data_IF_444035065955
#
_entry.id   IF_444035065955
#
_cell.length_a   1.000
_cell.length_b   1.000
_cell.length_c   1.000
_cell.angle_alpha   90.00
_cell.angle_beta   90.00
_cell.angle_gamma   90.00
#
_symmetry.space_group_name_H-M   'P 1'
#
loop_
_entity.id
_entity.type
_entity.pdbx_description
1 polymer ?
#
# COMPACT_ATOMS: atom_id res chain seq x y z
N UNK A 1 -6.05 5.61 -9.37
CA UNK A 1 -5.16 5.76 -8.50
C UNK A 1 -4.75 7.32 -8.71
N UNK A 2 -4.74 7.55 -7.42
CA UNK A 2 -4.06 8.73 -7.05
C UNK A 2 -2.57 9.30 -6.65
N UNK A 3 -1.60 9.88 -7.72
CA UNK A 3 -0.08 9.52 -7.89
C UNK A 3 0.06 11.08 -8.30
N UNK A 4 1.43 11.97 -7.58
CA UNK A 4 1.74 12.76 -8.64
C UNK A 4 2.67 12.52 -9.81
N UNK A 5 2.85 11.02 -9.72
CA UNK A 5 3.49 10.58 -10.96
C UNK A 5 2.64 10.72 -12.39
N UNK A 6 3.83 11.10 -13.77
CA UNK A 6 3.24 11.00 -15.11
C UNK A 6 2.70 9.71 -15.65
N UNK A 7 1.75 9.54 -16.31
CA UNK A 7 0.80 8.64 -17.17
C UNK A 7 1.66 7.93 -17.38
N UNK A 8 2.65 8.07 -17.99
CA UNK A 8 3.73 7.47 -18.51
C UNK A 8 4.61 6.79 -17.72
N UNK A 9 5.08 7.75 -16.35
CA UNK A 9 5.93 7.40 -15.93
C UNK A 9 5.21 5.78 -15.01
N UNK A 10 3.80 6.05 -14.69
CA UNK A 10 3.23 4.71 -14.28
C UNK A 10 2.82 3.67 -14.90
N UNK A 11 2.82 3.88 -16.27
CA UNK A 11 2.39 2.92 -17.14
C UNK A 11 4.20 2.05 -17.39
N UNK A 12 5.26 2.47 -17.62
CA UNK A 12 6.87 2.16 -17.28
C UNK A 12 6.52 1.04 -16.05
N UNK A 13 6.29 1.62 -14.70
CA UNK A 13 6.95 1.39 -13.34
C UNK A 13 5.66 -0.11 -13.14
N UNK A 14 4.35 -0.33 -13.63
CA UNK A 14 3.57 -1.19 -13.88
C UNK A 14 4.11 -2.11 -15.19
N UNK A 15 4.73 -1.78 -16.15
CA UNK A 15 5.84 -2.50 -16.66
C UNK A 15 6.64 -3.62 -16.64
N UNK A 16 7.40 -2.82 -15.93
CA UNK A 16 8.68 -3.17 -15.41
C UNK A 16 9.16 -3.05 -14.08
N UNK A 17 8.89 -4.10 -13.39
CA UNK A 17 9.14 -4.67 -12.07
C UNK A 17 10.82 -5.37 -11.85
N UNK A 18 11.58 -4.91 -10.88
CA UNK A 18 13.19 -5.99 -10.88
C UNK A 18 12.74 -7.10 -10.14
N UNK A 19 11.88 -7.10 -9.36
CA UNK A 19 11.70 -8.50 -8.75
C UNK A 19 10.62 -9.07 -9.03
N UNK A 20 9.89 -8.90 -9.67
CA UNK A 20 8.75 -9.95 -10.37
C UNK A 20 8.75 -9.93 -11.57
N UNK A 21 9.63 -8.83 -12.24
CA UNK A 21 9.79 -9.17 -14.19
C UNK A 21 8.39 -8.48 -14.61
N UNK A 22 8.76 -8.61 -16.13
CA UNK A 22 7.75 -7.95 -16.72
C UNK A 22 6.04 -8.30 -16.58
N UNK A 23 5.39 -7.19 -16.24
CA UNK A 23 3.73 -7.48 -15.92
C UNK A 23 3.32 -8.40 -17.22
N UNK A 24 2.42 -9.57 -16.96
CA UNK A 24 2.35 -10.27 -18.28
C UNK A 24 0.80 -9.92 -18.53
N UNK A 25 0.55 -8.81 -19.05
CA UNK A 25 -0.81 -8.11 -19.15
C UNK A 25 -0.48 -7.18 -20.52
N UNK A 26 -1.93 -6.24 -20.79
CA UNK A 26 -1.58 -4.85 -21.46
C UNK A 26 -1.69 -3.66 -20.44
N UNK A 27 -1.10 -2.47 -20.71
CA UNK A 27 -1.17 -0.80 -20.03
C UNK A 27 -0.60 -0.71 -20.73
N UNK A 28 -2.15 0.50 -21.25
CA UNK A 28 -2.14 1.12 -22.33
C UNK A 28 -2.47 2.89 -21.65
N UNK A 29 -1.92 3.35 -22.78
CA UNK A 29 -2.66 5.25 -22.07
C UNK A 29 -3.84 5.33 -22.59
N UNK A 30 -4.65 6.37 -21.86
CA UNK A 30 -5.91 6.81 -21.79
C UNK A 30 -6.09 8.22 -21.93
N UNK A 31 -6.88 9.08 -22.56
CA UNK A 31 -7.17 10.24 -22.12
C UNK A 31 -7.61 10.45 -20.98
N UNK A 32 -7.97 10.19 -19.71
CA UNK A 32 -8.59 10.05 -18.47
C UNK A 32 -7.21 9.02 -17.50
N UNK A 33 -6.66 8.45 -17.99
CA UNK A 33 -5.67 7.45 -17.04
C UNK A 33 -5.28 6.27 -17.85
N UNK A 34 -5.44 5.12 -17.27
CA UNK A 34 -4.42 4.20 -18.02
C UNK A 34 -5.28 2.82 -18.14
N UNK A 35 -5.14 2.14 -19.28
CA UNK A 35 -6.17 1.15 -19.37
C UNK A 35 -5.35 0.21 -19.19
N UNK A 36 -6.02 -0.69 -18.02
CA UNK A 36 -5.01 -2.01 -17.48
C UNK A 36 -5.71 -3.36 -17.94
N UNK A 37 -5.32 -4.20 -18.98
CA UNK A 37 -6.06 -5.98 -19.41
C UNK A 37 -7.37 -5.72 -19.97
N UNK A 38 -7.60 -4.26 -20.82
CA UNK A 38 -9.01 -3.15 -20.97
C UNK A 38 -9.29 -2.95 -19.93
N UNK A 39 -9.55 -2.70 -18.89
CA UNK A 39 -9.85 -1.98 -17.65
C UNK A 39 -9.48 -0.10 -17.51
N UNK A 40 -10.59 0.66 -17.87
CA UNK A 40 -9.95 1.75 -17.36
C UNK A 40 -9.92 2.32 -16.18
N UNK A 41 -8.62 2.96 -15.46
CA UNK A 41 -8.47 3.05 -14.40
C UNK A 41 -7.78 4.97 -14.33
N UNK A 42 -8.76 5.80 -13.50
CA UNK A 42 -8.97 6.46 -13.59
C UNK A 42 -7.76 7.31 -12.70
N UNK A 43 -6.88 8.23 -12.55
CA UNK A 43 -5.86 9.22 -12.95
C UNK A 43 -6.74 10.20 -11.91
N UNK A 44 -5.50 10.79 -10.91
CA UNK A 44 -5.81 12.01 -10.23
C UNK A 44 -4.07 12.06 -9.81
N UNK A 45 -3.84 13.30 -9.37
CA UNK A 45 -2.48 13.86 -8.69
C UNK A 45 -3.05 14.82 -7.66
N UNK A 46 -3.55 14.92 -6.70
CA UNK A 46 -4.25 15.96 -5.81
C UNK A 46 -3.10 15.26 -4.24
N UNK A 47 -3.14 16.05 -3.60
CA UNK A 47 -2.01 15.75 -2.53
C UNK A 47 -2.68 15.83 -1.23
N UNK A 48 -3.73 16.67 -1.49
CA UNK A 48 -4.88 16.67 -0.11
C UNK A 48 -5.64 15.40 -0.10
N UNK A 49 -6.29 14.64 0.54
CA UNK A 49 -6.71 13.54 0.22
C UNK A 49 -8.25 13.83 0.67
N UNK A 50 -8.82 15.38 1.28
CA UNK A 50 -10.15 15.54 0.80
C UNK A 50 -10.49 16.08 -0.28
N UNK A 51 -10.01 16.46 -1.46
CA UNK A 51 -9.56 16.74 -2.64
C UNK A 51 -10.07 15.64 -3.76
N UNK A 52 -9.37 14.53 -3.33
CA UNK A 52 -9.37 13.29 -4.07
C UNK A 52 -10.70 12.69 -4.49
N UNK A 53 -11.19 12.44 -5.71
CA UNK A 53 -12.36 12.31 -6.22
C UNK A 53 -12.89 10.97 -6.29
N UNK A 54 -12.71 10.34 -4.62
CA UNK A 54 -13.23 9.05 -4.93
C UNK A 54 -14.63 9.43 -5.14
N UNK A 55 -15.43 9.94 -4.15
CA UNK A 55 -16.75 9.36 -4.43
C UNK A 55 -16.94 9.51 -6.19
N UNK A 56 -16.36 10.41 -6.59
CA UNK A 56 -16.83 10.22 -8.34
C UNK A 56 -16.60 9.49 -9.40
N UNK A 57 -15.36 8.53 -8.18
CA UNK A 57 -14.94 7.40 -9.46
C UNK A 57 -15.37 5.87 -8.18
N UNK A 58 -16.79 6.19 -7.97
CA UNK A 58 -17.33 5.04 -6.97
C UNK A 58 -16.14 4.11 -6.16
N UNK A 59 -15.28 4.92 -5.41
CA UNK A 59 -14.10 4.19 -4.37
C UNK A 59 -14.56 3.93 -3.44
N UNK A 60 -14.44 2.50 -3.07
CA UNK A 60 -15.42 2.32 -1.55
C UNK A 60 -14.04 2.00 -0.57
N UNK A 61 -13.00 1.72 -0.92
CA UNK A 61 -11.48 0.92 -0.49
C UNK A 61 -10.55 1.32 -0.86
N UNK A 62 -9.79 2.83 0.10
CA UNK A 62 -8.59 3.19 -0.41
C UNK A 62 -7.25 2.44 0.04
N UNK A 63 -6.60 1.62 -0.66
CA UNK A 63 -5.48 1.60 0.16
C UNK A 63 -4.55 2.68 0.00
N UNK A 64 -3.51 3.32 1.19
CA UNK A 64 -3.28 4.04 1.40
C UNK A 64 -1.46 3.59 1.54
N UNK A 65 -0.91 3.48 0.20
CA UNK A 65 0.64 3.25 0.06
C UNK A 65 1.37 4.42 -0.11
N UNK A 66 1.14 5.60 0.15
CA UNK A 66 2.55 6.66 0.02
C UNK A 66 3.21 6.49 1.11
N UNK A 67 3.18 6.23 2.23
CA UNK A 67 3.88 6.66 3.86
C UNK A 67 3.82 7.91 4.27
N UNK A 68 2.44 8.42 3.95
CA UNK A 68 2.59 9.99 4.11
C UNK A 68 1.53 10.08 5.57
N UNK A 69 0.57 9.20 5.30
CA UNK A 69 -0.86 9.07 5.93
C UNK A 69 -0.67 7.87 6.90
N UNK A 70 -0.25 7.55 8.23
CA UNK A 70 0.01 6.24 8.60
C UNK A 70 -0.35 6.87 9.94
N UNK A 71 -1.71 7.54 10.17
CA UNK A 71 -2.17 7.49 11.41
C UNK A 71 -3.72 7.29 10.93
N UNK A 72 -4.82 7.41 11.68
CA UNK A 72 -6.20 7.22 11.85
C UNK A 72 -7.01 8.20 11.50
N UNK A 73 -6.45 9.68 11.70
CA UNK A 73 -6.96 10.77 11.30
C UNK A 73 -6.70 11.33 10.30
N UNK A 74 -4.83 11.22 9.71
CA UNK A 74 -4.77 11.63 8.62
C UNK A 74 -5.70 10.61 7.27
N UNK A 75 -6.02 9.25 7.89
CA UNK A 75 -6.30 8.64 6.83
C UNK A 75 -8.11 8.98 6.63
N UNK A 76 -8.59 9.23 7.77
CA UNK A 76 -10.17 9.91 7.78
C UNK A 76 -10.29 11.02 6.80
N UNK A 77 -9.14 11.76 6.22
CA UNK A 77 -9.61 13.19 5.18
C UNK A 77 -9.96 12.17 4.18
N UNK A 78 -9.70 10.76 3.69
CA UNK A 78 -10.35 10.27 2.53
C UNK A 78 -11.36 9.72 2.81
N UNK A 79 -12.11 9.71 3.84
CA UNK A 79 -13.63 9.33 4.30
C UNK A 79 -14.16 10.68 3.80
N UNK A 80 -13.84 12.01 3.84
CA UNK A 80 -14.47 13.08 3.46
C UNK A 80 -14.42 13.46 2.35
N UNK A 81 -13.72 12.95 1.36
CA UNK A 81 -13.71 12.54 0.17
C UNK A 81 -14.82 11.27 -0.74
N UNK A 82 -15.28 10.72 -0.02
CA UNK A 82 -16.20 9.64 -0.12
C UNK A 82 -15.60 8.23 -0.33
N UNK A 83 -14.64 7.77 0.24
CA UNK A 83 -14.22 6.86 0.51
C UNK A 83 -14.91 6.13 2.06
N UNK A 84 -15.34 4.14 1.51
CA UNK A 84 -15.77 3.94 2.97
C UNK A 84 -14.80 3.55 4.15
N UNK A 85 -13.53 3.16 3.36
CA UNK A 85 -12.70 2.42 4.41
C UNK A 85 -11.16 3.06 3.77
N UNK A 86 -10.22 3.16 4.64
CA UNK A 86 -8.95 3.22 4.15
C UNK A 86 -7.97 2.05 4.72
N UNK A 87 -7.16 1.37 3.59
CA UNK A 87 -5.89 0.53 4.62
C UNK A 87 -4.68 0.81 4.36
N UNK A 88 -4.54 1.05 5.43
CA UNK A 88 -2.54 1.49 5.50
C UNK A 88 -1.84 0.48 5.23
N UNK A 89 -0.74 0.16 3.96
CA UNK A 89 -0.03 -0.51 3.94
C UNK A 89 1.43 -0.21 4.34
N UNK A 90 1.14 0.00 5.79
CA UNK A 90 2.51 0.67 6.38
C UNK A 90 1.94 0.26 7.89
N UNK A 91 2.92 0.46 9.32
CA UNK A 91 2.87 0.32 10.58
C UNK A 91 2.28 1.58 10.64
N UNK A 92 1.13 1.18 11.16
CA UNK A 92 0.27 2.81 11.90
C UNK A 92 1.38 3.71 13.20
N UNK A 93 1.62 5.05 12.94
CA UNK A 93 2.11 5.74 13.89
C UNK A 93 1.20 5.57 15.21
N UNK A 94 0.24 5.64 15.39
CA UNK A 94 -0.77 5.96 16.22
C UNK A 94 -0.84 4.46 16.97
N UNK A 95 -1.32 4.74 18.05
CA UNK A 95 -1.98 3.62 19.07
C UNK A 95 -3.52 3.25 18.74
N UNK A 96 -4.27 3.92 18.01
CA UNK A 96 -5.76 3.93 17.18
C UNK A 96 -6.02 3.14 16.69
N UNK A 97 -5.26 3.36 15.48
CA UNK A 97 -5.23 2.30 14.61
C UNK A 97 -5.29 0.76 14.79
N UNK A 98 -6.19 0.11 14.38
CA UNK A 98 -6.42 -1.47 14.50
C UNK A 98 -5.25 -2.21 13.38
N UNK A 99 -4.06 -2.36 14.00
CA UNK A 99 -3.13 -3.30 13.22
C UNK A 99 -3.06 -4.67 13.03
N UNK A 100 -3.75 -5.56 11.59
CA UNK A 100 -4.16 -6.31 11.63
C UNK A 100 -3.25 -7.09 10.66
N UNK A 101 -2.58 -8.51 11.20
CA UNK A 101 -2.05 -9.34 10.26
C UNK A 101 -2.70 -10.50 9.83
N UNK A 102 -3.34 -10.64 8.85
CA UNK A 102 -3.63 -11.89 7.83
C UNK A 102 -3.35 -13.23 8.78
N UNK A 103 -4.24 -14.06 9.10
CA UNK A 103 -3.98 -15.30 9.48
C UNK A 103 -3.46 -15.55 10.95
N UNK A 104 -3.04 -14.41 11.61
CA UNK A 104 -3.02 -13.98 13.23
C UNK A 104 -3.73 -13.99 14.39
N UNK A 105 -4.49 -12.32 13.73
CA UNK A 105 -5.21 -11.78 14.44
C UNK A 105 -6.67 -11.10 13.46
N UNK A 106 -6.91 -11.80 12.36
CA UNK A 106 -8.22 -11.43 11.65
C UNK A 106 -9.04 -11.16 12.58
N UNK A 107 -9.17 -11.46 13.60
CA UNK A 107 -10.78 -11.65 14.26
C UNK A 107 -11.19 -10.46 14.99
N UNK A 108 -10.03 -9.93 15.37
CA UNK A 108 -10.23 -8.61 15.60
C UNK A 108 -10.80 -7.85 14.83
N UNK A 109 -11.17 -7.87 13.41
CA UNK A 109 -11.68 -7.10 12.80
C UNK A 109 -13.33 -6.74 12.56
N UNK A 110 -13.59 -5.43 12.75
CA UNK A 110 -15.25 -5.12 12.72
C UNK A 110 -15.53 -4.60 12.06
N UNK A 111 -16.39 -4.67 11.27
CA UNK A 111 -16.84 -3.34 10.06
C UNK A 111 -17.28 -1.74 10.25
N UNK A 112 -17.48 -1.51 11.55
CA UNK A 112 -17.43 -0.25 12.19
C UNK A 112 -16.05 -0.28 11.74
N UNK A 113 -14.70 -0.66 11.77
CA UNK A 113 -13.58 0.14 11.67
C UNK A 113 -13.40 1.00 10.21
N UNK A 114 -12.95 1.90 10.59
CA UNK A 114 -12.81 2.86 9.37
C UNK A 114 -11.44 2.71 8.29
N UNK A 115 -10.46 2.98 9.45
CA UNK A 115 -8.88 2.59 9.23
C UNK A 115 -8.23 1.57 9.93
N UNK A 116 -7.70 0.70 9.13
CA UNK A 116 -6.82 -0.13 9.89
C UNK A 116 -5.34 -0.15 9.04
N UNK A 117 -4.57 -1.17 9.89
CA UNK A 117 -3.32 -0.98 8.89
C UNK A 117 -3.18 -2.58 8.56
N UNK A 118 -2.12 -3.11 7.93
CA UNK A 118 -1.85 -4.72 7.48
C UNK A 118 -0.63 -4.46 7.96
N UNK A 119 0.31 -3.83 9.09
CA UNK A 119 1.46 -4.15 9.78
C UNK A 119 2.64 -3.67 9.08
N UNK A 120 3.42 -4.07 9.24
CA UNK A 120 4.95 -4.20 8.34
C UNK A 120 4.94 -5.09 7.37
N UNK A 121 5.95 -5.15 6.17
CA UNK A 121 6.68 -6.32 5.93
C UNK A 121 7.24 -7.20 6.90
N UNK A 122 7.98 -6.59 7.76
CA UNK A 122 8.65 -7.61 8.92
C UNK A 122 7.57 -8.42 9.49
N UNK A 123 6.56 -7.67 10.11
CA UNK A 123 5.84 -8.26 10.72
C UNK A 123 4.45 -9.02 10.25
N UNK A 124 4.66 -8.77 9.01
CA UNK A 124 4.14 -10.02 8.27
C UNK A 124 4.44 -11.43 8.05
N UNK A 125 5.97 -11.24 7.89
CA UNK A 125 6.58 -12.03 7.33
C UNK A 125 7.05 -12.90 8.92
N UNK A 126 7.09 -12.48 10.13
CA UNK A 126 7.40 -12.74 11.91
C UNK A 126 6.21 -13.31 12.35
N UNK A 127 5.42 -12.59 12.15
CA UNK A 127 4.08 -12.76 13.21
C UNK A 127 3.45 -14.13 12.92
N UNK A 128 2.94 -14.78 11.52
CA UNK A 128 2.27 -16.01 11.82
C UNK A 128 3.41 -17.50 11.76
N UNK A 129 4.62 -16.95 11.97
CA UNK A 129 5.75 -17.96 12.47
C UNK A 129 5.57 -18.25 13.73
N UNK A 130 5.38 -16.84 14.67
CA UNK A 130 5.55 -16.80 15.82
C UNK A 130 4.34 -17.01 16.37
N UNK A 131 3.43 -16.80 15.59
CA UNK A 131 1.73 -17.35 15.93
C UNK A 131 2.16 -18.93 16.46
N UNK A 132 2.53 -19.72 15.14
CA UNK A 132 2.27 -21.02 15.19
C UNK A 132 3.20 -21.80 16.30
N UNK A 133 4.12 -21.35 16.52
CA UNK A 133 5.58 -21.91 17.27
C UNK A 133 4.79 -21.62 19.09
N UNK A 134 4.02 -20.56 19.11
CA UNK A 134 3.91 -19.80 20.24
C UNK A 134 2.46 -21.48 20.66
N UNK A 135 1.54 -21.28 19.35
CA UNK A 135 0.53 -22.05 19.80
C UNK A 135 0.88 -23.81 20.16
N UNK A 136 1.72 -24.14 19.42
CA UNK A 136 2.55 -25.41 19.68
C UNK A 136 3.17 -25.92 20.46
N UNK A 137 4.26 -25.21 20.92
CA UNK A 137 5.41 -25.56 22.04
C UNK A 137 5.54 -24.13 22.92
N UNK A 138 4.92 -22.84 22.99
CA UNK A 138 4.92 -22.14 24.13
C UNK A 138 6.36 -21.30 23.68
N UNK A 139 6.13 -19.98 23.91
CA UNK A 139 7.47 -19.07 23.91
C UNK A 139 7.85 -18.46 25.16
N UNK A 140 8.76 -18.48 25.78
CA UNK A 140 9.15 -18.02 27.16
C UNK A 140 9.98 -16.92 27.18
N UNK A 141 11.08 -16.68 25.86
CA UNK A 141 11.70 -15.18 25.35
C UNK A 141 12.56 -15.94 24.10
N UNK A 142 12.15 -14.79 23.52
CA UNK A 142 12.40 -14.88 22.20
C UNK A 142 13.36 -13.45 21.49
N UNK A 143 14.34 -13.65 20.64
CA UNK A 143 15.56 -12.93 19.77
C UNK A 143 15.07 -12.77 18.32
N UNK A 144 14.68 -11.68 17.74
CA UNK A 144 15.00 -11.48 16.34
C UNK A 144 16.48 -10.63 15.64
N UNK A 145 16.38 -11.56 14.81
CA UNK A 145 17.03 -10.44 14.01
C UNK A 145 16.55 -10.53 12.34
N UNK A 146 16.94 -9.70 12.07
CA UNK A 146 16.41 -9.52 10.46
C UNK A 146 17.33 -9.72 9.84
N UNK A 147 17.85 -10.02 8.61
CA UNK A 147 18.31 -9.64 7.31
C UNK A 147 17.42 -9.01 6.29
N UNK A 148 17.30 -7.93 5.73
CA UNK A 148 16.15 -7.58 4.95
C UNK A 148 16.87 -6.82 3.74
N UNK A 149 15.94 -7.59 3.01
CA UNK A 149 16.22 -6.80 1.15
C UNK A 149 16.42 -5.39 1.27
N UNK A 150 17.04 -4.66 -0.04
CA UNK A 150 16.61 -3.05 0.15
C UNK A 150 15.24 -3.07 -0.66
N UNK A 151 14.29 -1.95 -0.29
CA UNK A 151 13.42 -1.48 -0.56
C UNK A 151 13.30 -0.29 -1.14
N UNK A 152 12.11 0.32 -1.93
CA UNK A 152 12.25 1.20 -2.87
C UNK A 152 12.41 2.66 -2.33
N UNK A 153 12.40 2.90 -0.82
CA UNK A 153 12.66 3.82 -0.30
C UNK A 153 14.06 4.20 0.39
N UNK A 154 15.12 2.82 -0.13
CA UNK A 154 16.44 3.29 -0.30
C UNK A 154 16.88 3.52 -1.63
N UNK A 155 16.04 3.67 -2.60
CA UNK A 155 16.61 4.60 -4.12
C UNK A 155 17.13 3.43 -5.06
N UNK A 156 17.69 2.05 -4.51
CA UNK A 156 18.14 0.64 -5.05
C UNK A 156 17.23 0.00 -5.76
N UNK A 157 16.20 -0.33 -5.57
CA UNK A 157 15.05 -0.38 -6.57
C UNK A 157 14.03 -0.23 -6.87
N UNK A 158 13.10 -0.13 -7.81
CA UNK A 158 12.28 0.43 -7.93
C UNK A 158 11.19 1.07 -7.13
N UNK A 159 11.78 1.93 -7.26
CA UNK A 159 11.30 3.49 -6.22
C UNK A 159 11.18 4.71 -7.45
N UNK A 160 9.98 5.38 -6.83
CA UNK A 160 10.18 6.64 -7.82
C UNK A 160 11.69 7.41 -8.14
N UNK A 161 11.82 7.76 -9.56
CA UNK A 161 13.53 7.98 -9.46
C UNK A 161 12.97 9.93 -10.39
N UNK A 162 13.71 10.56 -9.68
CA UNK A 162 13.99 12.16 -10.55
C UNK A 162 14.79 11.98 -11.21
N UNK A 163 14.14 12.37 -12.30
CA UNK A 163 14.37 12.87 -14.02
C UNK A 163 13.61 11.91 -15.00
N UNK A 164 14.55 12.21 -16.17
CA UNK A 164 13.97 11.72 -17.37
C UNK A 164 14.30 10.22 -17.87
N UNK A 165 15.83 9.84 -16.97
CA UNK A 165 16.24 8.46 -17.13
C UNK A 165 15.61 7.39 -15.97
N UNK A 166 14.75 6.78 -16.13
CA UNK A 166 13.64 5.64 -15.45
C UNK A 166 14.10 4.69 -14.82
N UNK A 167 15.61 3.82 -15.46
CA UNK A 167 16.28 3.01 -15.40
C UNK A 167 17.04 2.83 -14.68
N UNK A 168 17.87 4.42 -14.39
CA UNK A 168 18.83 4.97 -13.15
C UNK A 168 18.65 4.78 -12.23
N UNK A 169 19.01 3.78 -11.34
CA UNK A 169 18.56 3.46 -9.90
C UNK A 169 20.27 3.99 -9.25
#
# INVERSE_FOLDING_TARGET
INSPMSPEYMKYLLNYDTVHGRFKGTVELSSDGLIINGLPVSLSATRDPTEIPWSKAGVEYVCESTGAFTTTEGCLKHLESGAKKVIISAPAKDADTPTIVVGVNTEVYTPSMKVVSCASCTTNGLAPIVKVINEKFGIKKGLMTTVHAATASQLTVDGSMKGKDWRAG
#
